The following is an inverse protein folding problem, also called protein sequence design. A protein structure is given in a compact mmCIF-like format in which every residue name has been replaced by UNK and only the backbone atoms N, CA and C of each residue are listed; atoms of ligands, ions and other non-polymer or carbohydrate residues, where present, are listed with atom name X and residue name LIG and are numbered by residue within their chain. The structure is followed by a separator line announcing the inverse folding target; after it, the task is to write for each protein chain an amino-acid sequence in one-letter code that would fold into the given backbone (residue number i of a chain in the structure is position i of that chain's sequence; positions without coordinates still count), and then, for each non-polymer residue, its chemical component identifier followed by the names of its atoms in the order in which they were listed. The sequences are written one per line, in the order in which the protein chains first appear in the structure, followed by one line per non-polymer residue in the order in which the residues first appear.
data_IF_133858051554
#
_entry.id   IF_133858051554
#
_cell.length_a   1.000
_cell.length_b   1.000
_cell.length_c   1.000
_cell.angle_alpha   90.00
_cell.angle_beta   90.00
_cell.angle_gamma   90.00
#
_symmetry.space_group_name_H-M   'P 1'
#
loop_
_entity.id
_entity.type
_entity.pdbx_description
1 polymer ?
#
# COMPACT_ATOMS: atom_id res chain seq x y z
N UNK A 1 13.97 -13.36 5.17
CA UNK A 1 14.06 -14.07 4.34
C UNK A 1 13.95 -15.67 5.29
N UNK A 2 15.18 -16.16 5.62
CA UNK A 2 15.33 -17.39 6.68
C UNK A 2 14.17 -17.59 7.69
N UNK A 3 13.03 -16.60 8.46
CA UNK A 3 12.54 -16.73 8.95
C UNK A 3 11.34 -17.44 8.64
N UNK A 4 10.88 -17.04 6.97
CA UNK A 4 9.71 -17.68 6.03
C UNK A 4 10.28 -19.08 5.63
N UNK A 5 11.57 -18.68 5.19
CA UNK A 5 12.15 -20.27 4.56
C UNK A 5 11.48 -21.41 5.75
N UNK A 6 12.09 -21.08 7.02
CA UNK A 6 12.12 -22.21 8.08
C UNK A 6 10.53 -22.52 8.31
N UNK A 7 9.75 -21.13 8.31
CA UNK A 7 7.85 -22.05 8.38
C UNK A 7 7.67 -22.75 7.16
N UNK A 8 8.11 -22.00 5.49
CA UNK A 8 8.42 -22.73 4.79
C UNK A 8 8.37 -24.68 5.29
N UNK A 9 9.94 -24.77 5.68
CA UNK A 9 10.07 -25.95 6.24
C UNK A 9 9.44 -26.54 7.04
N UNK A 10 8.88 -26.60 7.77
CA UNK A 10 7.92 -27.07 9.01
C UNK A 10 5.95 -27.14 8.57
N UNK A 11 6.01 -26.71 7.42
CA UNK A 11 4.49 -26.80 7.68
C UNK A 11 3.96 -25.39 7.57
N UNK A 12 4.12 -24.31 8.51
CA UNK A 12 3.75 -23.40 9.21
C UNK A 12 2.87 -22.36 7.85
N UNK A 13 1.99 -21.44 8.24
CA UNK A 13 1.37 -20.49 8.37
C UNK A 13 2.22 -19.33 8.43
N UNK A 14 2.64 -18.14 8.04
CA UNK A 14 3.22 -17.46 8.56
C UNK A 14 2.25 -15.95 7.64
N UNK A 15 2.19 -14.83 8.47
CA UNK A 15 1.76 -13.69 8.04
C UNK A 15 3.06 -12.40 8.06
N UNK A 16 3.53 -11.71 7.25
CA UNK A 16 4.33 -10.67 6.74
C UNK A 16 3.81 -9.37 6.81
N UNK A 17 4.00 -8.53 8.02
CA UNK A 17 3.22 -7.40 8.38
C UNK A 17 4.34 -6.21 8.03
N UNK A 18 3.67 -5.22 7.16
CA UNK A 18 4.62 -3.84 7.22
C UNK A 18 4.29 -2.69 6.28
N UNK A 19 4.48 -1.81 6.49
CA UNK A 19 3.83 -0.59 5.92
C UNK A 19 4.44 -0.80 4.21
N UNK A 20 3.53 0.62 3.77
CA UNK A 20 3.68 0.23 2.16
C UNK A 20 5.50 0.34 1.44
N UNK A 21 4.99 -0.50 0.61
CA UNK A 21 6.46 -0.46 -0.06
C UNK A 21 7.66 -0.83 0.80
N UNK A 22 7.52 -1.02 1.81
CA UNK A 22 9.04 -1.66 2.46
C UNK A 22 9.60 -3.11 2.35
N UNK A 23 9.20 -3.34 1.36
CA UNK A 23 9.78 -4.53 0.28
C UNK A 23 9.02 -5.97 0.73
N UNK A 24 8.00 -5.99 1.36
CA UNK A 24 6.84 -7.22 1.76
C UNK A 24 6.87 -8.08 0.09
N UNK A 25 6.11 -7.50 -1.12
CA UNK A 25 6.32 -8.12 -2.46
C UNK A 25 7.68 -8.85 -2.83
N UNK A 26 8.91 -7.44 -2.77
CA UNK A 26 9.47 -8.01 -3.34
C UNK A 26 10.50 -9.19 -2.52
N UNK A 27 10.23 -9.84 -1.42
CA UNK A 27 10.74 -10.45 0.12
C UNK A 27 9.95 -11.85 -0.44
N UNK A 28 8.82 -11.56 -0.60
CA UNK A 28 8.01 -12.86 -0.95
C UNK A 28 8.13 -13.27 -2.57
N UNK A 29 8.30 -12.10 -3.45
CA UNK A 29 8.38 -13.02 -4.84
C UNK A 29 10.04 -13.41 -4.57
N UNK A 30 10.75 -13.27 -4.07
CA UNK A 30 12.13 -14.06 -4.06
C UNK A 30 12.14 -15.08 -3.90
N UNK A 31 11.09 -15.74 -3.37
CA UNK A 31 10.71 -17.13 -2.32
C UNK A 31 10.54 -17.97 -3.73
N UNK A 32 10.34 -17.21 -4.88
CA UNK A 32 9.64 -18.37 -6.14
C UNK A 32 11.09 -18.83 -6.89
N UNK A 33 12.40 -17.81 -6.60
CA UNK A 33 13.91 -18.08 -6.69
C UNK A 33 13.72 -19.95 -6.98
N UNK A 34 14.30 -19.92 -8.04
CA UNK A 34 14.87 -21.60 -7.67
C UNK A 34 15.95 -21.78 -6.47
N UNK A 35 16.78 -21.15 -6.35
CA UNK A 35 17.60 -21.19 -5.52
C UNK A 35 17.49 -21.46 -4.16
N UNK A 36 15.81 -20.51 -3.75
CA UNK A 36 15.76 -20.43 -2.56
C UNK A 36 14.45 -21.13 -2.82
N UNK A 37 13.54 -21.79 -3.72
CA UNK A 37 12.65 -23.06 -3.66
C UNK A 37 13.47 -24.30 -3.34
N UNK A 38 14.53 -24.67 -4.07
CA UNK A 38 15.51 -25.79 -3.17
C UNK A 38 16.16 -25.88 -1.89
N UNK A 39 16.18 -24.50 -0.85
CA UNK A 39 15.94 -24.21 0.62
C UNK A 39 15.42 -24.63 1.37
N UNK A 40 13.98 -24.32 0.46
CA UNK A 40 12.61 -24.50 1.30
C UNK A 40 12.18 -26.09 1.64
N UNK A 41 12.67 -27.11 0.20
CA UNK A 41 12.48 -28.09 0.41
C UNK A 41 13.28 -29.25 1.07
N UNK A 42 12.77 -29.69 1.90
CA UNK A 42 13.26 -31.24 2.51
C UNK A 42 13.99 -31.95 2.14
N UNK A 43 14.52 -32.93 2.79
CA UNK A 43 15.64 -34.27 1.84
C UNK A 43 14.37 -35.05 1.37
N UNK A 44 12.70 -35.37 2.27
CA UNK A 44 11.91 -36.52 2.28
C UNK A 44 11.18 -35.89 0.94
N UNK A 45 11.80 -36.36 -0.56
CA UNK A 45 11.28 -36.39 -1.58
C UNK A 45 9.40 -35.84 -1.87
N UNK A 46 8.90 -34.55 -0.97
CA UNK A 46 7.84 -34.16 -1.25
C UNK A 46 8.41 -32.76 -2.85
N UNK A 47 7.92 -32.60 -3.86
CA UNK A 47 7.91 -32.08 -4.37
C UNK A 47 7.52 -30.21 -3.64
N UNK A 48 8.06 -29.73 -3.92
CA UNK A 48 7.57 -28.03 -3.42
C UNK A 48 7.01 -27.11 -4.35
N UNK A 49 5.61 -26.59 -4.32
CA UNK A 49 4.55 -26.19 -5.10
C UNK A 49 4.60 -24.70 -4.54
N UNK A 50 5.36 -23.60 -5.08
CA UNK A 50 4.80 -22.07 -4.05
C UNK A 50 4.30 -21.69 -5.28
N UNK A 51 3.44 -20.80 -5.22
CA UNK A 51 2.36 -20.19 -5.91
C UNK A 51 2.38 -18.44 -5.33
N UNK A 52 2.65 -17.77 -6.52
CA UNK A 52 2.61 -16.63 -6.02
C UNK A 52 1.12 -15.65 -6.82
N UNK A 53 -0.15 -15.26 -5.47
CA UNK A 53 -0.91 -14.88 -6.00
C UNK A 53 -0.79 -13.34 -5.66
N UNK A 54 -1.25 -12.04 -6.35
CA UNK A 54 -0.95 -10.94 -6.38
C UNK A 54 -2.73 -10.39 -5.79
N UNK A 55 -2.61 -9.91 -4.35
CA UNK A 55 -4.56 -9.92 -4.63
C UNK A 55 -4.83 -8.74 -4.57
N UNK A 56 -3.74 -8.00 -5.27
CA UNK A 56 -4.64 -6.49 -6.14
C UNK A 56 -5.35 -6.66 -7.48
N UNK A 57 -4.94 -8.18 -7.79
CA UNK A 57 -5.58 -8.38 -9.31
C UNK A 57 -7.21 -9.11 -8.83
N UNK A 58 -7.22 -9.37 -7.14
CA UNK A 58 -8.36 -10.17 -7.42
C UNK A 58 -9.75 -9.06 -7.25
N UNK A 59 -10.91 -9.56 -7.99
CA UNK A 59 -11.95 -8.78 -7.35
C UNK A 59 -12.67 -9.05 -7.06
N UNK A 60 -13.87 -8.54 -6.37
CA UNK A 60 -14.99 -8.64 -5.13
C UNK A 60 -15.78 -9.41 -5.24
N UNK A 61 -15.82 -10.47 -6.19
CA UNK A 61 -16.46 -12.13 -6.04
C UNK A 61 -15.25 -12.88 -5.54
N UNK A 62 -16.20 -14.03 -5.24
CA UNK A 62 -15.70 -15.66 -4.94
C UNK A 62 -15.17 -16.02 -5.84
N UNK A 63 -15.77 -16.15 -6.85
CA UNK A 63 -15.00 -16.79 -8.17
C UNK A 63 -13.62 -15.85 -8.72
N UNK A 64 -13.66 -14.47 -8.82
CA UNK A 64 -12.93 -14.31 -9.37
C UNK A 64 -11.23 -14.74 -8.26
N UNK A 65 -11.41 -14.22 -7.11
CA UNK A 65 -10.28 -14.53 -6.52
C UNK A 65 -10.04 -16.34 -6.55
N UNK A 66 -10.59 -17.44 -6.62
CA UNK A 66 -11.03 -18.50 -6.79
C UNK A 66 -10.30 -19.10 -7.78
N UNK A 67 -10.76 -17.95 -8.90
CA UNK A 67 -10.36 -18.64 -10.52
C UNK A 67 -8.65 -17.76 -10.63
N UNK A 68 -8.60 -16.83 -9.83
CA UNK A 68 -6.96 -16.08 -9.57
C UNK A 68 -5.73 -17.07 -9.19
N UNK A 69 -6.25 -17.82 -7.40
CA UNK A 69 -5.45 -18.76 -7.38
C UNK A 69 -5.15 -19.92 -8.31
N UNK A 70 -5.92 -20.31 -9.02
CA UNK A 70 -6.22 -21.34 -9.69
C UNK A 70 -5.65 -21.07 -10.72
N UNK A 71 -5.97 -20.16 -11.66
CA UNK A 71 -5.14 -19.47 -12.92
C UNK A 71 -3.51 -19.70 -12.32
N UNK A 72 -2.83 -19.30 -11.02
CA UNK A 72 -1.50 -18.95 -10.75
C UNK A 72 -1.35 -20.58 -10.53
N UNK A 73 -1.78 -21.74 -10.04
CA UNK A 73 -1.45 -22.55 -9.73
C UNK A 73 -1.14 -23.31 -11.01
N UNK A 74 -2.22 -23.02 -12.50
CA UNK A 74 -1.66 -23.31 -13.49
C UNK A 74 -0.41 -23.05 -14.00
N UNK A 75 0.17 -21.75 -13.86
CA UNK A 75 0.82 -21.13 -14.07
C UNK A 75 2.04 -22.06 -14.30
N UNK A 76 2.29 -22.17 -12.71
CA UNK A 76 3.29 -22.68 -12.17
C UNK A 76 3.38 -23.70 -12.33
N UNK A 77 2.51 -24.65 -12.85
CA UNK A 77 2.37 -26.10 -12.97
C UNK A 77 4.07 -26.54 -13.65
N UNK A 78 3.71 -25.88 -14.95
CA UNK A 78 5.25 -26.06 -15.82
C UNK A 78 6.84 -26.34 -15.30
N UNK A 79 6.65 -25.15 -14.27
CA UNK A 79 7.58 -24.92 -13.37
C UNK A 79 7.51 -26.01 -12.03
N UNK A 80 6.72 -26.48 -11.88
CA UNK A 80 6.90 -27.41 -10.87
C UNK A 80 6.88 -29.11 -11.44
N UNK A 81 6.67 -29.03 -12.36
CA UNK A 81 6.66 -30.41 -12.79
C UNK A 81 5.63 -31.65 -12.68
N UNK A 82 4.66 -30.93 -12.78
CA UNK A 82 3.33 -31.75 -12.43
C UNK A 82 3.30 -33.38 -13.08
N UNK A 83 2.79 -33.91 -12.98
CA UNK A 83 2.49 -34.83 -13.86
C UNK A 83 1.31 -34.37 -15.07
N UNK A 84 0.73 -34.96 -16.28
CA UNK A 84 0.00 -34.78 -17.13
C UNK A 84 -1.49 -35.13 -16.58
N UNK A 85 -1.67 -35.77 -15.70
CA UNK A 85 -2.73 -36.38 -15.15
C UNK A 85 -2.79 -34.85 -14.13
N UNK A 86 -2.56 -34.26 -13.21
CA UNK A 86 -2.64 -33.51 -12.21
C UNK A 86 -2.84 -32.24 -12.94
N UNK A 87 -2.25 -31.80 -14.22
CA UNK A 87 -2.16 -31.18 -14.95
C UNK A 87 -2.96 -30.64 -15.56
N UNK A 88 -3.78 -31.89 -16.07
CA UNK A 88 -5.08 -31.94 -16.72
C UNK A 88 -6.43 -31.97 -16.18
N UNK A 89 -6.48 -32.46 -14.71
CA UNK A 89 -7.76 -32.24 -13.53
C UNK A 89 -7.49 -30.70 -13.24
N UNK A 90 -6.29 -30.21 -13.15
CA UNK A 90 -6.45 -28.53 -12.63
C UNK A 90 -6.63 -27.78 -13.61
N UNK A 91 -6.56 -28.01 -15.10
CA UNK A 91 -7.39 -27.59 -16.32
C UNK A 91 -8.37 -28.14 -15.94
N UNK A 92 -9.40 -29.14 -15.92
CA UNK A 92 -10.76 -29.18 -15.83
C UNK A 92 -11.21 -28.65 -14.74
N UNK A 93 -10.73 -27.91 -13.52
CA UNK A 93 -11.34 -27.64 -12.29
C UNK A 93 -11.23 -26.28 -12.64
N UNK A 94 -10.28 -25.65 -13.45
CA UNK A 94 -10.32 -24.39 -13.51
C UNK A 94 -11.63 -23.97 -14.74
N UNK A 95 -11.31 -24.53 -15.27
CA UNK A 95 -12.63 -24.65 -16.78
C UNK A 95 -14.31 -24.70 -15.80
N UNK A 96 -14.00 -25.41 -14.76
CA UNK A 96 -15.20 -25.90 -13.65
C UNK A 96 -15.56 -24.14 -13.48
N UNK A 97 -14.38 -23.81 -12.48
CA UNK A 97 -14.80 -22.23 -11.52
C UNK A 97 -15.41 -21.46 -12.69
N UNK A 98 -14.45 -20.98 -14.52
CA UNK A 98 -14.83 -20.31 -15.23
C UNK A 98 -16.40 -19.94 -15.56
N UNK A 99 -16.93 -21.18 -15.59
CA UNK A 99 -18.26 -21.70 -16.38
C UNK A 99 -19.25 -22.23 -15.18
N UNK A 100 -18.60 -22.19 -13.78
CA UNK A 100 -20.01 -21.70 -13.06
C UNK A 100 -20.58 -21.16 -13.06
N UNK A 101 -22.14 -20.91 -12.19
CA UNK A 101 -22.98 -19.93 -12.51
C UNK A 101 -23.09 -19.31 -10.59
N UNK A 102 -22.73 -20.72 -9.78
CA UNK A 102 -22.81 -20.55 -8.64
C UNK A 102 -21.71 -20.44 -7.33
N UNK A 103 -21.74 -19.93 -6.11
CA UNK A 103 -20.74 -19.91 -4.98
C UNK A 103 -20.51 -20.96 -4.83
N UNK A 104 -21.38 -21.89 -4.99
CA UNK A 104 -20.88 -23.75 -4.27
C UNK A 104 -20.26 -24.05 -5.16
N UNK A 105 -20.52 -24.08 -6.63
CA UNK A 105 -19.90 -25.25 -7.40
C UNK A 105 -18.28 -24.57 -7.62
N UNK A 106 -18.14 -23.35 -7.44
CA UNK A 106 -17.34 -22.56 -7.34
C UNK A 106 -15.74 -23.13 -6.65
N UNK A 107 -16.52 -22.94 -4.98
CA UNK A 107 -16.03 -23.64 -3.74
C UNK A 107 -15.53 -25.26 -4.22
N UNK A 108 -16.44 -25.89 -4.67
CA UNK A 108 -16.66 -27.39 -4.46
C UNK A 108 -14.82 -27.11 -5.76
N UNK A 109 -15.35 -26.79 -6.88
CA UNK A 109 -14.50 -26.91 -7.67
C UNK A 109 -12.38 -26.44 -7.32
N UNK A 110 -12.83 -25.38 -6.37
CA UNK A 110 -11.58 -24.72 -6.09
C UNK A 110 -10.93 -26.12 -4.72
N UNK A 111 -11.89 -26.61 -3.87
CA UNK A 111 -11.45 -27.51 -2.52
C UNK A 111 -11.04 -28.71 -3.61
N UNK A 112 -11.73 -29.16 -4.51
CA UNK A 112 -11.35 -30.67 -5.53
C UNK A 112 -9.62 -29.97 -6.14
N UNK A 113 -9.42 -28.95 -6.45
CA UNK A 113 -8.62 -28.81 -6.78
C UNK A 113 -6.95 -29.20 -5.61
N UNK A 114 -7.26 -28.05 -4.79
CA UNK A 114 -6.10 -28.18 -3.86
C UNK A 114 -5.86 -29.39 -3.13
N UNK A 115 -7.05 -30.32 -2.90
CA UNK A 115 -7.33 -31.46 -2.18
C UNK A 115 -6.30 -32.49 -3.63
N UNK A 116 -6.82 -33.01 -4.98
CA UNK A 116 -6.32 -33.77 -5.63
C UNK A 116 -5.03 -33.51 -5.86
N UNK A 117 -4.23 -32.26 -5.81
CA UNK A 117 -2.99 -31.68 -5.81
C UNK A 117 -2.03 -32.43 -4.97
N UNK A 118 -2.77 -32.07 -3.70
CA UNK A 118 -2.02 -32.61 -2.59
C UNK A 118 -2.20 -34.27 -1.87
N UNK A 119 -3.00 -34.50 -2.17
CA UNK A 119 -3.97 -36.21 -2.16
C UNK A 119 -3.05 -37.51 -2.58
N UNK A 120 -2.01 -37.46 -3.66
CA UNK A 120 -1.42 -38.73 -4.02
C UNK A 120 0.03 -39.13 -3.97
N UNK A 121 0.44 -37.85 -3.06
CA UNK A 121 1.76 -37.77 -2.15
C UNK A 121 2.79 -37.10 -3.85
N UNK A 122 3.10 -36.37 -3.68
CA UNK A 122 4.28 -35.87 -3.60
C UNK A 122 4.18 -33.78 -3.46
N UNK A 123 2.99 -33.61 -4.05
CA UNK A 123 3.05 -32.11 -4.05
C UNK A 123 3.10 -31.31 -2.64
N UNK A 124 3.83 -30.58 -1.51
CA UNK A 124 3.31 -29.60 -1.07
C UNK A 124 3.48 -28.42 -1.96
N UNK A 125 2.13 -27.60 -0.89
CA UNK A 125 1.52 -26.22 -1.81
C UNK A 125 1.60 -25.31 -0.53
N UNK A 126 2.22 -24.63 -0.87
CA UNK A 126 2.21 -22.98 -0.29
C UNK A 126 1.82 -21.66 -1.24
N UNK A 127 0.78 -21.12 -0.58
CA UNK A 127 0.11 -19.96 -1.28
C UNK A 127 0.33 -18.78 -1.10
N UNK A 128 1.33 -18.17 -1.15
CA UNK A 128 1.67 -16.43 -1.10
C UNK A 128 0.76 -15.83 -1.62
N UNK A 129 -0.66 -14.94 -0.78
CA UNK A 129 -1.25 -14.23 -0.93
C UNK A 129 -0.75 -12.76 -0.62
N UNK A 130 -0.04 -11.73 -1.89
CA UNK A 130 0.63 -10.56 -1.19
C UNK A 130 -0.70 -9.96 -1.55
N UNK A 131 -0.72 -8.21 -1.06
CA UNK A 131 -1.31 -7.27 -0.81
C UNK A 131 -2.20 -7.88 -0.30
N UNK A 132 -2.88 -8.47 0.55
CA UNK A 132 -4.05 -9.41 1.15
C UNK A 132 -4.89 -8.77 1.43
N UNK A 133 -4.81 -7.54 2.20
CA UNK A 133 -5.50 -6.54 2.73
C UNK A 133 -7.13 -6.38 2.45
N UNK A 134 -7.34 -6.01 1.01
CA UNK A 134 -8.40 -5.93 0.82
C UNK A 134 -9.44 -6.78 0.38
N UNK A 135 -8.82 -8.04 0.25
CA UNK A 135 -9.56 -9.25 -0.23
C UNK A 135 -10.14 -9.96 1.57
N UNK A 136 -9.04 -10.37 2.39
CA UNK A 136 -9.44 -10.25 3.73
C UNK A 136 -10.46 -9.45 4.28
N UNK A 137 -10.36 -7.69 3.63
CA UNK A 137 -11.46 -7.13 4.48
C UNK A 137 -12.76 -7.47 3.76
N UNK A 138 -13.30 -7.25 2.39
CA UNK A 138 -14.36 -7.51 1.80
C UNK A 138 -14.84 -8.77 1.07
N UNK A 139 -13.85 -9.97 1.20
CA UNK A 139 -14.85 -10.97 0.93
C UNK A 139 -15.26 -11.51 1.99
N UNK A 140 -16.67 -12.14 1.78
CA UNK A 140 -17.23 -13.15 2.69
C UNK A 140 -16.53 -14.16 3.42
N UNK A 141 -16.86 -14.40 4.64
CA UNK A 141 -16.27 -14.94 6.14
C UNK A 141 -16.05 -16.45 5.19
N UNK A 142 -16.94 -16.72 4.67
CA UNK A 142 -17.08 -18.16 4.15
C UNK A 142 -15.93 -18.41 3.42
N UNK A 143 -15.38 -17.48 2.74
CA UNK A 143 -13.74 -17.56 1.72
C UNK A 143 -13.18 -18.26 2.95
N UNK A 144 -12.73 -17.44 3.64
CA UNK A 144 -11.59 -17.98 5.04
C UNK A 144 -11.86 -19.57 5.78
N UNK A 145 -13.23 -19.49 5.98
CA UNK A 145 -13.67 -21.05 6.41
C UNK A 145 -13.24 -21.83 5.80
N UNK A 146 -12.82 -21.67 4.24
CA UNK A 146 -12.80 -22.76 3.36
C UNK A 146 -11.70 -23.31 3.04
N UNK A 147 -10.69 -22.09 3.52
CA UNK A 147 -9.21 -21.80 3.25
C UNK A 147 -8.73 -22.57 4.71
N UNK A 148 -9.78 -22.25 5.46
CA UNK A 148 -9.00 -22.76 7.36
C UNK A 148 -9.30 -24.40 6.98
N UNK A 149 -10.61 -24.96 7.11
CA UNK A 149 -10.50 -26.23 6.31
C UNK A 149 -9.92 -26.99 5.42
N UNK A 150 -9.52 -26.44 4.57
CA UNK A 150 -8.77 -26.96 3.60
C UNK A 150 -7.46 -27.10 4.23
N UNK A 151 -6.98 -25.86 4.85
CA UNK A 151 -5.26 -26.32 5.81
C UNK A 151 -5.46 -27.68 6.91
N UNK A 152 -6.71 -27.40 7.77
CA UNK A 152 -7.33 -28.31 8.82
C UNK A 152 -6.81 -30.36 7.98
N UNK A 153 -7.28 -30.02 6.76
CA UNK A 153 -7.51 -31.46 6.06
C UNK A 153 -6.16 -31.90 5.36
N UNK A 154 -5.42 -30.50 5.21
CA UNK A 154 -3.98 -30.98 4.23
C UNK A 154 -3.16 -30.89 5.07
N UNK A 155 -2.91 -30.38 6.68
CA UNK A 155 -2.12 -30.14 7.39
C UNK A 155 -0.95 -29.78 6.63
N UNK A 156 0.45 -30.28 7.28
CA UNK A 156 1.62 -29.55 6.51
C UNK A 156 1.85 -29.63 5.10
N UNK A 157 0.92 -30.11 4.29
CA UNK A 157 0.40 -30.21 2.97
C UNK A 157 0.62 -28.88 2.52
N UNK A 158 -0.36 -28.23 2.66
CA UNK A 158 -0.90 -26.81 2.63
C UNK A 158 -0.54 -25.74 3.73
N UNK A 159 -0.07 -24.62 3.06
CA UNK A 159 1.01 -23.68 3.63
C UNK A 159 0.25 -22.07 3.05
N UNK A 160 -0.35 -20.91 3.90
CA UNK A 160 -0.47 -20.03 3.48
C UNK A 160 0.45 -18.96 4.16
N UNK A 161 0.94 -18.15 3.19
CA UNK A 161 1.89 -17.06 3.38
C UNK A 161 0.80 -15.56 3.49
N UNK A 162 0.91 -14.78 3.97
CA UNK A 162 0.39 -13.39 3.93
C UNK A 162 1.06 -12.24 3.65
N UNK A 163 0.72 -11.34 3.13
CA UNK A 163 1.44 -10.43 2.61
C UNK A 163 0.58 -8.84 3.18
N UNK A 164 0.42 -8.76 4.55
CA UNK A 164 -0.53 -7.41 4.50
C UNK A 164 0.10 -5.74 4.99
N UNK A 165 -0.71 -4.78 5.20
CA UNK A 165 0.07 -3.64 5.81
C UNK A 165 -0.05 -3.51 6.91
N UNK A 166 -0.91 -4.25 7.90
CA UNK A 166 -1.58 -4.34 8.90
C UNK A 166 -1.51 -6.14 9.29
N UNK A 167 -1.74 -6.46 10.93
CA UNK A 167 -1.70 -7.92 11.34
C UNK A 167 -3.58 -8.02 10.82
N UNK A 168 -3.66 -9.02 10.47
CA UNK A 168 -4.93 -9.44 10.34
C UNK A 168 -6.26 -9.28 11.20
N UNK A 169 -5.82 -9.40 12.41
CA UNK A 169 -6.79 -8.88 13.52
C UNK A 169 -7.30 -7.10 13.63
N UNK A 170 -5.84 -6.76 13.02
CA UNK A 170 -6.36 -5.15 12.87
C UNK A 170 -7.18 -4.61 11.93
N UNK A 171 -7.17 -5.49 10.82
CA UNK A 171 -7.66 -5.41 9.08
C UNK A 171 -9.00 -5.68 9.70
N UNK A 172 -9.64 -6.88 9.70
CA UNK A 172 -11.21 -7.64 10.33
C UNK A 172 -11.01 -8.42 11.54
N UNK A 173 -12.04 -8.02 12.33
CA UNK A 173 -12.00 -8.91 14.02
C UNK A 173 -13.49 -9.41 13.89
N UNK A 174 -13.98 -9.94 13.06
CA UNK A 174 -15.35 -10.53 13.29
C UNK A 174 -14.90 -11.86 13.39
N UNK A 175 -15.70 -12.57 14.78
CA UNK A 175 -16.06 -14.27 14.97
C UNK A 175 -15.36 -14.93 14.18
N UNK A 176 -16.14 -14.52 12.41
CA UNK A 176 -16.62 -15.91 11.78
C UNK A 176 -14.96 -15.85 10.79
N UNK A 177 -14.13 -15.16 10.76
CA UNK A 177 -12.70 -15.04 10.72
C UNK A 177 -11.32 -15.37 11.49
N UNK A 178 -12.08 -15.70 12.43
CA UNK A 178 -11.23 -15.82 13.93
C UNK A 178 -10.30 -17.28 13.57
N UNK A 179 -10.97 -18.22 13.50
CA UNK A 179 -9.88 -19.65 12.98
C UNK A 179 -9.19 -19.32 11.91
N UNK A 180 -9.54 -18.79 11.17
CA UNK A 180 -8.04 -18.46 10.05
C UNK A 180 -7.37 -17.59 10.17
N UNK A 181 -7.50 -16.82 11.18
CA UNK A 181 -6.49 -15.58 11.38
C UNK A 181 -5.46 -16.43 12.56
N UNK A 182 -6.00 -17.16 13.38
CA UNK A 182 -5.33 -18.36 14.25
C UNK A 182 -4.37 -18.60 13.62
N UNK A 183 -4.26 -19.31 12.84
CA UNK A 183 -3.33 -20.33 11.28
C UNK A 183 -2.15 -19.01 11.93
N UNK A 184 -2.00 -17.62 12.19
CA UNK A 184 -1.53 -16.91 11.67
C UNK A 184 -0.54 -16.31 13.37
N UNK A 185 -1.16 -16.56 14.13
CA UNK A 185 -1.04 -15.88 15.33
C UNK A 185 0.59 -16.03 15.88
N UNK A 186 0.90 -17.27 16.06
CA UNK A 186 2.16 -17.83 16.54
C UNK A 186 3.52 -16.88 15.51
N UNK A 187 2.93 -16.52 14.39
CA UNK A 187 4.62 -16.59 13.26
C UNK A 187 4.19 -15.31 12.55
N UNK A 188 4.17 -14.32 13.27
CA UNK A 188 4.00 -13.03 12.65
C UNK A 188 5.48 -12.33 12.66
N UNK A 189 5.82 -11.98 10.93
CA UNK A 189 7.01 -11.39 10.69
C UNK A 189 6.81 -9.83 10.46
N UNK A 190 7.24 -8.44 11.07
CA UNK A 190 6.92 -7.29 11.03
C UNK A 190 8.04 -6.87 10.26
N UNK A 191 7.96 -6.61 8.64
CA UNK A 191 9.17 -5.83 8.26
C UNK A 191 9.26 -4.67 8.66
N UNK A 192 10.62 -3.93 9.42
CA UNK A 192 10.86 -2.54 9.01
C UNK A 192 11.84 -1.89 8.02
N UNK A 193 11.57 -0.63 8.33
CA UNK A 193 12.92 0.01 6.94
C UNK A 193 14.16 -0.96 7.47
N UNK A 194 14.79 -1.05 6.11
CA UNK A 194 16.10 -1.74 6.30
C UNK A 194 17.52 -1.12 7.21
N UNK A 195 17.92 -1.88 7.77
CA UNK A 195 19.25 -1.74 8.70
C UNK A 195 20.49 -0.90 8.11
N UNK A 196 20.95 0.20 8.16
CA UNK A 196 22.14 0.28 7.43
C UNK A 196 22.83 0.02 6.61
N UNK A 197 23.40 -1.32 6.68
CA UNK A 197 24.11 -2.30 6.21
C UNK A 197 23.37 -2.93 5.08
N UNK A 198 22.46 -3.34 5.18
CA UNK A 198 20.96 -3.75 4.37
C UNK A 198 20.92 -2.69 3.28
N UNK A 199 20.88 -1.55 3.77
CA UNK A 199 20.14 -0.43 2.82
C UNK A 199 21.76 0.01 2.03
N UNK A 200 22.79 0.10 2.62
CA UNK A 200 24.33 0.28 1.80
C UNK A 200 23.84 -0.79 0.31
N UNK A 201 23.70 -2.28 0.85
CA UNK A 201 23.42 -3.61 -0.22
C UNK A 201 22.54 -2.72 -1.11
N UNK A 202 21.13 -2.33 -0.73
CA UNK A 202 20.11 -2.38 -1.55
C UNK A 202 20.52 -1.47 -2.49
N UNK A 203 20.97 -0.06 -2.11
CA UNK A 203 21.73 0.81 -2.71
C UNK A 203 22.90 0.61 -4.25
N UNK A 204 23.49 -0.25 -3.61
CA UNK A 204 24.62 -0.79 -4.38
C UNK A 204 23.73 -1.58 -5.64
N UNK A 205 22.96 -2.02 -4.87
CA UNK A 205 22.20 -3.22 -6.19
C UNK A 205 20.93 -2.40 -7.01
N UNK A 206 20.95 -0.88 -6.57
CA UNK A 206 19.99 -0.09 -7.16
C UNK A 206 20.71 0.07 -8.22
N UNK A 207 21.98 0.44 -7.70
CA UNK A 207 22.70 1.04 -8.71
C UNK A 207 23.49 0.31 -10.47
N UNK A 208 23.87 -1.37 -9.53
CA UNK A 208 23.73 -1.76 -10.60
C UNK A 208 23.02 -2.18 -11.98
N UNK A 209 21.24 -2.31 -11.10
CA UNK A 209 20.42 -2.41 -12.04
C UNK A 209 19.98 -1.08 -13.49
N UNK A 210 20.78 0.13 -12.85
CA UNK A 210 20.54 0.63 -14.13
C UNK A 210 21.72 1.54 -14.25
N UNK A 211 22.66 1.20 -14.22
CA UNK A 211 24.02 1.17 -14.89
C UNK A 211 24.80 2.42 -14.21
N UNK A 212 24.32 2.98 -12.97
CA UNK A 212 24.40 4.16 -12.39
C UNK A 212 25.56 4.29 -11.34
N UNK A 213 26.53 5.36 -11.27
CA UNK A 213 27.24 5.39 -10.07
C UNK A 213 27.02 6.50 -9.51
N UNK A 214 26.47 6.44 -8.45
CA UNK A 214 26.69 7.56 -7.39
C UNK A 214 27.82 7.62 -6.68
N UNK A 215 28.17 9.11 -6.29
CA UNK A 215 29.34 9.22 -5.45
C UNK A 215 28.97 8.68 -4.20
N UNK A 216 29.50 8.21 -3.41
CA UNK A 216 29.87 7.97 -1.78
C UNK A 216 28.61 8.56 -0.33
N UNK A 217 28.85 9.63 -1.07
CA UNK A 217 28.14 10.99 -0.34
C UNK A 217 26.48 11.20 -0.57
N UNK A 218 26.08 10.63 -1.85
CA UNK A 218 24.76 10.49 -2.22
C UNK A 218 24.11 9.20 -1.95
N UNK A 219 25.16 8.19 -2.13
CA UNK A 219 24.69 6.74 -1.39
C UNK A 219 24.08 6.93 -0.05
N UNK A 220 25.05 7.42 1.03
CA UNK A 220 24.68 8.01 1.89
C UNK A 220 23.73 8.76 2.58
N UNK A 221 23.70 10.09 1.35
CA UNK A 221 22.24 10.50 1.63
C UNK A 221 20.98 9.81 1.26
N UNK A 222 21.40 8.77 0.27
CA UNK A 222 20.02 8.43 0.27
C UNK A 222 19.47 7.16 1.27
N UNK A 223 20.09 6.55 2.02
CA UNK A 223 20.31 5.34 3.19
C UNK A 223 19.96 6.70 4.48
N UNK A 224 20.17 8.12 4.66
CA UNK A 224 19.78 9.01 5.78
C UNK A 224 18.33 9.35 5.66
N UNK A 225 18.21 9.72 4.46
CA UNK A 225 17.10 10.49 4.43
C UNK A 225 15.79 9.77 4.22
N UNK A 226 15.68 8.50 3.75
CA UNK A 226 14.87 7.44 3.41
C UNK A 226 14.32 6.81 4.58
N UNK A 227 15.34 6.92 5.96
CA UNK A 227 15.45 5.77 7.02
C UNK A 227 15.33 4.44 6.93
N UNK A 228 16.35 3.93 5.61
CA UNK A 228 16.24 2.95 5.22
C UNK A 228 15.00 2.14 4.06
N UNK A 229 13.92 2.75 4.44
CA UNK A 229 12.69 2.37 3.86
C UNK A 229 12.65 2.24 2.38
N UNK A 230 12.86 0.68 1.65
CA UNK A 230 13.23 0.91 0.47
C UNK A 230 12.39 1.42 -0.87
N UNK A 231 11.14 1.51 -0.74
CA UNK A 231 9.71 3.04 -1.45
C UNK A 231 10.86 4.12 -1.58
N UNK A 232 11.18 4.72 -0.49
CA UNK A 232 11.54 6.43 -0.57
C UNK A 232 13.00 6.26 -1.17
N UNK A 233 13.72 5.22 -0.70
CA UNK A 233 15.53 5.21 -1.90
C UNK A 233 14.70 4.70 -3.06
N UNK A 234 14.33 3.94 -3.02
CA UNK A 234 13.87 4.08 -4.93
C UNK A 234 13.71 5.00 -5.59
N UNK A 235 12.38 6.44 -4.61
CA UNK A 235 12.42 7.60 -5.21
C UNK A 235 13.28 8.33 -5.51
N UNK A 236 14.24 8.56 -4.17
CA UNK A 236 15.15 9.42 -3.86
C UNK A 236 15.99 9.02 -4.76
N UNK A 237 17.13 8.07 -5.14
CA UNK A 237 17.49 7.29 -5.96
C UNK A 237 17.21 7.74 -7.16
N UNK A 238 16.25 7.48 -7.53
CA UNK A 238 15.91 7.58 -9.30
C UNK A 238 15.97 9.68 -9.99
N UNK A 239 15.37 10.19 -8.42
CA UNK A 239 15.86 11.28 -9.12
C UNK A 239 16.96 12.10 -8.77
N UNK A 240 18.43 11.69 -8.24
CA UNK A 240 19.70 11.51 -8.22
C UNK A 240 20.38 11.25 -9.50
N UNK A 241 19.76 10.47 -9.88
CA UNK A 241 20.53 9.72 -10.77
C UNK A 241 19.70 11.02 -12.27
N UNK A 242 18.44 10.73 -12.62
CA UNK A 242 18.12 12.12 -13.03
C UNK A 242 17.93 13.37 -13.77
N UNK A 243 18.75 13.53 -12.20
CA UNK A 243 19.25 15.23 -12.48
C UNK A 243 20.61 14.93 -12.62
N UNK A 244 20.99 15.83 -13.27
CA UNK A 244 22.62 16.28 -13.69
C UNK A 244 23.50 16.68 -12.46
N UNK A 245 23.51 15.54 -11.38
CA UNK A 245 24.22 16.26 -9.87
C UNK A 245 25.75 16.62 -10.07
N UNK A 246 26.04 17.79 -10.79
CA UNK A 246 27.06 17.96 -10.44
C UNK A 246 28.12 17.90 -9.23
N UNK A 247 28.88 17.10 -8.96
CA UNK A 247 29.70 17.23 -7.84
C UNK A 247 29.86 17.91 -6.47
N UNK A 248 29.04 19.07 -6.67
CA UNK A 248 29.15 19.42 -5.22
C UNK A 248 28.17 19.01 -3.97
N UNK A 249 28.84 19.27 -2.96
CA UNK A 249 28.30 18.60 -1.57
C UNK A 249 26.59 19.20 -1.87
N UNK A 250 25.27 17.99 -1.39
CA UNK A 250 24.38 18.27 -1.50
C UNK A 250 24.28 19.06 -0.07
N UNK A 251 23.82 19.92 -0.36
CA UNK A 251 22.94 21.50 0.80
C UNK A 251 21.77 21.19 1.29
N UNK A 252 21.59 20.83 2.92
CA UNK A 252 20.45 21.54 3.52
C UNK A 252 19.01 21.59 2.87
N UNK A 253 19.16 22.48 1.38
CA UNK A 253 18.13 23.21 0.66
C UNK A 253 17.58 21.80 -0.42
N UNK A 254 18.37 20.94 0.08
CA UNK A 254 18.21 19.62 -1.44
C UNK A 254 17.23 19.32 -0.60
N UNK A 255 17.09 18.79 0.58
CA UNK A 255 16.13 17.88 1.43
C UNK A 255 14.51 18.79 1.15
N UNK A 256 14.36 20.00 1.81
CA UNK A 256 13.32 20.32 1.43
C UNK A 256 12.63 20.53 -0.35
N UNK A 257 13.15 20.83 -0.94
CA UNK A 257 13.28 20.95 -2.74
C UNK A 257 13.43 19.25 -2.87
N UNK A 258 13.46 17.95 -2.39
CA UNK A 258 13.64 16.33 -2.42
C UNK A 258 11.81 16.25 -2.12
N UNK A 259 11.35 16.76 -1.36
CA UNK A 259 9.68 16.86 -0.85
C UNK A 259 9.19 17.43 -1.84
N UNK A 260 8.85 18.59 -2.30
CA UNK A 260 8.50 19.30 -3.29
C UNK A 260 8.63 18.63 -4.98
N UNK A 261 9.45 17.38 -5.18
CA UNK A 261 9.35 16.26 -5.87
C UNK A 261 7.86 15.26 -6.37
N UNK A 262 7.44 15.39 -7.17
CA UNK A 262 5.95 14.80 -7.03
C UNK A 262 5.87 12.93 -6.69
N UNK A 263 7.27 12.12 -7.08
CA UNK A 263 7.29 10.98 -6.72
C UNK A 263 7.48 10.44 -5.20
N UNK A 264 8.48 11.48 -4.68
CA UNK A 264 8.57 11.39 -2.80
C UNK A 264 7.81 12.07 -2.16
N UNK A 265 7.09 12.60 -2.43
CA UNK A 265 5.81 13.50 -1.47
C UNK A 265 4.46 12.09 -1.68
N UNK A 266 4.32 11.93 -2.79
CA UNK A 266 3.10 10.60 -3.41
C UNK A 266 4.04 9.32 -2.38
N UNK A 267 5.20 8.77 -2.15
CA UNK A 267 5.27 7.81 -1.35
C UNK A 267 5.57 8.66 0.12
N UNK A 268 5.64 9.37 0.51
CA UNK A 268 5.42 10.08 1.76
C UNK A 268 3.85 10.01 1.98
N UNK A 269 2.93 10.54 1.34
CA UNK A 269 1.55 10.35 1.19
C UNK A 269 0.97 8.92 1.29
N UNK A 270 1.86 8.02 0.53
CA UNK A 270 0.96 6.45 0.65
C UNK A 270 1.52 5.76 1.89
N UNK A 271 2.78 6.11 2.51
CA UNK A 271 2.63 5.66 3.79
C UNK A 271 1.79 6.56 4.80
N UNK A 272 1.59 7.66 5.05
CA UNK A 272 0.58 8.30 5.78
C UNK A 272 -0.67 7.91 5.74
N UNK A 273 -1.01 7.24 4.22
CA UNK A 273 -2.88 6.82 4.33
C UNK A 273 -2.54 5.30 4.91
N UNK A 274 -1.96 4.73 5.08
CA UNK A 274 -1.56 3.52 5.18
C UNK A 274 -1.65 3.77 6.90
N UNK A 275 -1.20 4.57 7.68
CA UNK A 275 -1.40 4.87 9.12
C UNK A 275 -2.75 5.13 9.79
N UNK A 276 -3.06 4.21 10.74
CA UNK A 276 -4.09 4.29 11.60
C UNK A 276 -4.56 5.78 12.21
N UNK A 277 -5.83 5.93 12.69
CA UNK A 277 -5.81 7.27 13.44
C UNK A 277 -4.59 7.41 14.12
N UNK A 278 -4.79 6.87 15.13
CA UNK A 278 -4.48 6.58 16.25
C UNK A 278 -2.42 7.10 16.14
N UNK A 279 -2.19 6.29 15.09
CA UNK A 279 -0.75 6.42 14.74
C UNK A 279 -0.31 7.87 13.87
N UNK A 280 -1.11 8.22 12.81
CA UNK A 280 -1.27 9.52 12.43
C UNK A 280 -1.09 10.76 13.60
N UNK A 281 -2.07 10.77 14.64
CA UNK A 281 -2.16 11.98 15.56
C UNK A 281 -0.83 11.09 16.52
N UNK A 282 -0.50 10.26 17.07
CA UNK A 282 0.73 10.23 17.24
C UNK A 282 2.37 10.69 17.03
N UNK A 283 2.12 10.21 15.91
CA UNK A 283 3.04 11.17 14.65
C UNK A 283 2.81 12.60 14.33
N UNK A 284 2.20 13.08 14.58
CA UNK A 284 1.94 14.17 14.30
C UNK A 284 2.08 15.22 16.16
N UNK A 285 2.03 14.51 17.27
CA UNK A 285 2.58 14.58 18.43
C UNK A 285 3.32 14.82 18.99
N UNK A 286 4.51 13.84 18.23
CA UNK A 286 5.46 13.52 17.88
C UNK A 286 6.24 14.98 18.03
N UNK A 287 5.54 15.48 16.34
CA UNK A 287 6.02 16.66 15.28
C UNK A 287 6.06 18.13 16.31
N UNK A 288 4.83 18.37 17.06
CA UNK A 288 4.23 19.12 17.43
C UNK A 288 5.28 19.93 18.89
N UNK A 289 5.58 18.17 20.22
CA UNK A 289 5.10 18.69 21.16
C UNK A 289 6.77 17.93 21.43
N UNK A 290 7.15 17.20 21.16
CA UNK A 290 8.44 16.22 20.96
C UNK A 290 8.75 14.69 21.57
N UNK A 291 9.17 14.28 22.05
CA UNK A 291 8.62 12.93 22.74
C UNK A 291 8.30 12.99 24.09
N UNK A 292 7.77 13.80 24.63
CA UNK A 292 6.97 13.41 25.83
C UNK A 292 5.67 13.65 26.00
N UNK A 293 5.11 13.67 24.55
CA UNK A 293 3.71 13.66 24.24
C UNK A 293 3.05 12.17 23.97
N UNK A 294 3.79 11.49 24.05
CA UNK A 294 3.67 9.81 23.39
C UNK A 294 3.50 9.25 24.98
N UNK A 295 2.41 8.15 25.18
CA UNK A 295 2.06 7.15 25.75
C UNK A 295 2.94 6.10 25.81
N UNK A 296 3.39 5.15 26.55
CA UNK A 296 4.31 4.31 26.55
C UNK A 296 3.69 2.92 25.37
N UNK A 297 2.23 3.16 25.29
CA UNK A 297 1.40 1.80 24.51
C UNK A 297 1.75 2.74 22.89
N UNK A 298 1.52 3.93 22.73
CA UNK A 298 1.96 4.58 21.79
C UNK A 298 3.07 4.48 21.02
N UNK A 299 4.35 4.63 22.12
CA UNK A 299 5.86 4.27 21.80
C UNK A 299 6.23 2.88 21.40
N UNK A 300 5.50 2.00 22.05
CA UNK A 300 6.06 0.80 21.65
C UNK A 300 5.10 0.25 19.93
N UNK A 301 3.62 0.83 20.08
CA UNK A 301 3.15 0.56 18.41
C UNK A 301 4.17 1.06 17.82
N UNK A 302 4.41 2.29 17.57
CA UNK A 302 5.02 2.59 16.55
C UNK A 302 6.60 2.36 16.33
N UNK A 303 7.17 1.82 17.52
CA UNK A 303 8.65 1.34 17.64
C UNK A 303 8.31 -0.37 16.64
N UNK A 304 7.27 -0.71 16.97
CA UNK A 304 6.87 -2.14 16.79
C UNK A 304 6.87 -2.13 14.84
N UNK A 305 6.57 -1.47 14.31
CA UNK A 305 6.14 -0.96 13.06
C UNK A 305 7.34 -0.12 12.21
N UNK A 306 8.16 0.33 13.10
CA UNK A 306 9.75 0.87 13.06
C UNK A 306 9.31 2.21 12.28
N UNK A 307 7.94 2.62 12.50
CA UNK A 307 8.22 4.41 12.37
C UNK A 307 8.83 5.16 12.99
N UNK A 308 9.19 4.92 14.25
CA UNK A 308 9.84 5.69 15.45
C UNK A 308 11.35 5.06 15.39
N UNK A 309 12.91 5.63 15.81
CA UNK A 309 13.52 5.60 16.31
C UNK A 309 14.34 5.87 17.60
N UNK A 310 14.97 5.03 18.49
CA UNK A 310 15.34 5.89 19.67
C UNK A 310 16.94 5.42 19.44
N UNK A 311 17.56 6.79 19.34
CA UNK A 311 19.41 7.23 19.62
C UNK A 311 19.24 6.52 21.00
N UNK A 312 20.80 5.83 21.13
CA UNK A 312 21.16 5.56 22.30
C UNK A 312 21.22 6.56 23.42
N UNK A 313 20.87 8.24 23.36
CA UNK A 313 20.65 8.79 24.14
C UNK A 313 20.05 9.97 23.75
N UNK A 314 19.40 9.86 22.50
CA UNK A 314 18.41 11.12 21.75
C UNK A 314 16.96 10.90 21.93
N UNK A 315 16.29 11.90 21.69
CA UNK A 315 14.64 12.18 21.72
C UNK A 315 14.29 10.95 20.77
N UNK A 316 12.72 10.61 20.80
CA UNK A 316 12.59 9.80 20.03
C UNK A 316 11.97 10.75 18.49
N UNK A 317 12.60 9.92 17.54
CA UNK A 317 12.45 10.57 15.77
C UNK A 317 11.64 9.83 15.02
N UNK A 318 10.99 10.10 14.32
CA UNK A 318 10.69 9.35 13.09
C UNK A 318 11.39 8.88 12.34
N UNK A 319 11.40 7.96 11.93
CA UNK A 319 12.52 6.62 11.37
C UNK A 319 13.64 7.43 10.20
N UNK A 320 12.28 8.40 9.55
CA UNK A 320 13.03 8.74 8.14
C UNK A 320 12.99 10.43 7.92
N UNK A 321 14.15 11.28 7.91
CA UNK A 321 14.10 12.43 7.97
C UNK A 321 13.21 13.46 6.92
N UNK A 322 13.12 12.66 5.81
CA UNK A 322 11.98 12.98 4.84
C UNK A 322 10.48 13.23 5.10
N UNK A 323 10.22 11.56 5.55
CA UNK A 323 8.94 11.47 6.06
C UNK A 323 8.63 12.67 7.20
N UNK A 324 9.73 12.91 8.27
CA UNK A 324 9.50 13.87 9.19
C UNK A 324 8.72 15.17 8.83
N UNK A 325 9.97 15.97 7.79
CA UNK A 325 9.69 17.10 7.47
C UNK A 325 7.92 16.93 6.30
N UNK A 326 7.60 15.85 6.03
CA UNK A 326 6.52 15.78 5.68
C UNK A 326 5.20 15.61 6.40
N UNK A 327 5.68 14.79 7.71
CA UNK A 327 4.21 15.18 8.59
C UNK A 327 4.48 16.39 9.35
N UNK A 328 5.16 17.21 9.73
CA UNK A 328 5.76 18.64 10.21
C UNK A 328 4.81 19.75 8.88
N UNK A 329 4.58 19.20 7.73
CA UNK A 329 3.92 20.02 6.53
C UNK A 329 2.38 19.39 6.90
N UNK A 330 2.17 18.10 6.80
CA UNK A 330 0.99 18.15 7.38
C UNK A 330 0.63 18.57 8.69
N UNK A 331 1.54 18.89 9.74
CA UNK A 331 0.92 19.65 10.79
C UNK A 331 1.10 20.94 10.86
N UNK A 332 2.22 21.34 10.22
CA UNK A 332 1.83 23.14 9.77
C UNK A 332 0.55 23.24 8.70
N UNK A 333 0.05 22.66 7.88
CA UNK A 333 -1.27 22.74 7.27
C UNK A 333 -2.61 22.23 8.07
N UNK A 334 -2.34 21.61 9.33
CA UNK A 334 -3.44 21.63 10.24
C UNK A 334 -3.24 22.64 11.68
N UNK A 335 -2.02 23.37 11.76
CA UNK A 335 -2.27 25.06 12.43
C UNK A 335 -2.54 26.16 12.06
N UNK A 336 -2.23 25.95 9.97
CA UNK A 336 -2.73 27.06 9.50
C UNK A 336 -3.74 27.56 9.42
N UNK A 337 -3.82 29.00 9.78
CA UNK A 337 -5.06 29.37 10.15
C UNK A 337 -6.25 29.33 8.83
N UNK A 338 -7.37 28.93 8.44
CA UNK A 338 -8.12 28.91 7.55
C UNK A 338 -8.26 29.52 6.67
N UNK A 339 -7.61 29.42 5.42
CA UNK A 339 -7.03 30.42 4.02
C UNK A 339 -8.56 30.62 3.37
N UNK A 340 -8.80 31.58 3.32
CA UNK A 340 -10.13 32.03 2.11
C UNK A 340 -9.83 31.09 1.04
N UNK A 341 -10.39 30.53 0.29
CA UNK A 341 -10.43 30.26 -1.34
C UNK A 341 -10.93 31.44 -2.21
N UNK A 342 -10.53 32.39 -2.54
CA UNK A 342 -11.54 33.56 -3.17
C UNK A 342 -11.09 33.57 -4.77
N UNK A 343 -12.45 34.02 -5.41
CA UNK A 343 -11.85 33.99 -6.54
C UNK A 343 -12.63 35.35 -7.20
N UNK A 344 -11.60 36.23 -8.18
CA UNK A 344 -11.79 37.42 -8.75
C UNK A 344 -12.55 37.00 -9.75
N UNK A 345 -14.05 37.75 -9.71
CA UNK A 345 -14.82 37.63 -11.34
C UNK A 345 -14.59 38.54 -12.27
N UNK A 346 -13.77 39.92 -12.01
CA UNK A 346 -13.13 40.41 -12.99
C UNK A 346 -11.87 40.59 -13.61
N UNK A 347 -10.79 39.70 -12.61
CA UNK A 347 -9.45 39.50 -13.63
C UNK A 347 -9.73 38.17 -13.64
N UNK A 348 -10.20 37.12 -13.27
CA UNK A 348 -10.55 35.76 -13.01
C UNK A 348 -9.57 34.99 -12.28
N UNK A 349 -8.86 36.01 -11.64
CA UNK A 349 -7.89 35.19 -10.59
C UNK A 349 -8.04 34.13 -9.70
N UNK A 350 -7.74 33.46 -8.92
CA UNK A 350 -8.17 32.28 -7.92
C UNK A 350 -6.88 32.52 -7.10
N UNK A 351 -7.15 32.85 -5.64
CA UNK A 351 -6.33 32.99 -4.57
C UNK A 351 -6.44 31.93 -3.88
N UNK A 352 -5.48 31.64 -3.52
CA UNK A 352 -5.70 30.45 -1.93
C UNK A 352 -4.85 31.22 -0.64
N UNK A 353 -5.84 32.17 0.01
CA UNK A 353 -5.01 32.88 1.11
C UNK A 353 -4.42 33.90 0.27
N UNK A 354 -3.14 34.05 1.02
CA UNK A 354 -2.50 35.16 0.57
C UNK A 354 -1.96 34.97 -1.36
N UNK A 355 -2.04 33.69 -1.66
CA UNK A 355 -1.08 33.22 -2.80
C UNK A 355 -1.80 33.44 -3.83
N UNK A 356 -1.68 33.93 -5.35
CA UNK A 356 -2.64 33.69 -6.82
C UNK A 356 -1.82 32.33 -6.94
N UNK A 357 -3.24 31.14 -7.29
CA UNK A 357 -2.33 29.93 -7.90
C UNK A 357 -3.43 30.00 -9.27
N UNK A 358 -3.93 30.84 -9.97
CA UNK A 358 -4.54 30.64 -11.34
C UNK A 358 -3.59 30.28 -12.52
N UNK A 359 -2.53 30.44 -12.38
CA UNK A 359 -1.33 29.91 -13.39
C UNK A 359 -1.80 28.29 -13.10
N UNK A 360 -1.50 27.71 -11.81
CA UNK A 360 -1.78 26.50 -11.75
C UNK A 360 -2.74 25.75 -12.21
N UNK A 361 -3.64 26.03 -12.03
CA UNK A 361 -4.85 25.87 -12.37
C UNK A 361 -5.32 25.65 -13.89
N UNK A 362 -5.80 24.29 -14.21
CA UNK A 362 -6.17 24.47 -15.58
C UNK A 362 -7.62 24.82 -15.38
N UNK A 363 -8.22 25.16 -16.80
CA UNK A 363 -9.47 25.77 -17.31
C UNK A 363 -10.51 25.32 -16.80
N UNK A 364 -10.65 24.02 -16.94
CA UNK A 364 -11.98 22.98 -15.94
C UNK A 364 -11.62 22.92 -14.22
N UNK A 365 -10.30 23.49 -13.49
CA UNK A 365 -10.02 23.55 -12.70
C UNK A 365 -10.52 24.79 -11.79
N UNK A 366 -10.12 25.95 -12.72
CA UNK A 366 -10.70 27.37 -12.77
C UNK A 366 -12.43 27.59 -12.35
N UNK A 367 -12.85 26.85 -13.04
CA UNK A 367 -14.25 26.93 -13.78
C UNK A 367 -14.87 25.82 -12.37
N UNK A 368 -14.54 25.15 -11.58
CA UNK A 368 -15.14 24.52 -10.82
C UNK A 368 -14.88 25.09 -9.26
N UNK A 369 -13.41 25.70 -9.22
CA UNK A 369 -13.13 27.45 -8.07
C UNK A 369 -14.32 28.16 -8.30
N UNK A 370 -14.66 28.31 -9.27
CA UNK A 370 -15.51 29.74 -9.43
C UNK A 370 -16.62 29.54 -9.27
N UNK A 371 -17.11 28.12 -9.73
CA UNK A 371 -18.70 27.81 -9.57
C UNK A 371 -18.79 27.76 -7.72
N UNK A 372 -17.84 27.05 -7.53
CA UNK A 372 -18.03 26.66 -5.38
C UNK A 372 -17.67 27.84 -4.93
N UNK A 373 -17.52 28.58 -5.36
CA UNK A 373 -16.81 30.55 -4.83
C UNK A 373 -18.18 31.25 -4.72
N UNK A 374 -18.58 31.24 -6.35
CA UNK A 374 -20.02 32.15 -6.70
C UNK A 374 -21.31 30.91 -5.53
N UNK A 375 -21.47 30.20 -5.24
CA UNK A 375 -21.98 29.15 -4.52
C UNK A 375 -21.59 29.18 -2.90
N UNK A 376 -20.57 29.89 -2.63
CA UNK A 376 -20.06 29.83 -1.08
C UNK A 376 -20.83 29.29 0.19
N UNK A 377 -20.73 28.57 0.48
CA UNK A 377 -21.34 27.85 1.61
C UNK A 377 -22.67 26.96 1.39
N UNK A 378 -23.18 27.32 0.03
CA UNK A 378 -23.91 26.35 -0.70
C UNK A 378 -23.42 25.15 -1.16
N UNK A 379 -24.27 23.99 -1.11
CA UNK A 379 -24.01 22.64 -1.74
C UNK A 379 -23.59 22.80 -3.63
N UNK A 380 -23.16 22.84 -4.07
CA UNK A 380 -23.00 22.35 -5.37
C UNK A 380 -23.09 21.26 -6.12
N UNK A 381 -23.99 20.70 -6.54
CA UNK A 381 -24.62 19.14 -6.97
C UNK A 381 -23.68 19.04 -7.99
N UNK A 382 -23.23 17.13 -8.34
CA UNK A 382 -22.88 16.62 -9.12
C UNK A 382 -23.09 17.39 -11.09
N UNK A 383 -23.97 17.43 -10.69
CA UNK A 383 -24.64 18.09 -12.33
C UNK A 383 -24.32 19.15 -12.13
N UNK A 384 -24.60 20.00 -11.38
CA UNK A 384 -24.20 21.41 -11.80
C UNK A 384 -22.84 22.20 -11.89
N UNK A 385 -21.84 21.27 -11.13
CA UNK A 385 -20.26 20.95 -11.60
C UNK A 385 -20.59 20.47 -13.08
N UNK A 386 -21.11 19.75 -13.03
CA UNK A 386 -20.84 18.87 -14.92
C UNK A 386 -21.46 19.84 -15.59
N UNK A 387 -22.22 20.34 -15.60
CA UNK A 387 -22.63 21.66 -16.70
C UNK A 387 -21.93 22.66 -16.47
N UNK A 388 -21.61 23.16 -15.61
CA UNK A 388 -20.69 24.22 -15.40
C UNK A 388 -19.27 24.42 -16.06
N UNK A 389 -18.69 22.97 -16.00
CA UNK A 389 -17.43 23.04 -16.22
C UNK A 389 -17.45 22.38 -17.46
N UNK A 390 -18.57 21.26 -17.78
CA UNK A 390 -18.17 20.59 -18.97
C UNK A 390 -19.28 20.98 -20.12
N UNK A 391 -20.43 21.97 -19.74
CA UNK A 391 -21.52 22.84 -20.74
C UNK A 391 -22.59 22.00 -20.86
N UNK A 392 -22.58 20.68 -21.36
CA UNK A 392 -23.87 20.10 -21.26
C UNK A 392 -24.42 18.84 -20.12
N UNK A 393 -23.23 19.22 -19.42
CA UNK A 393 -23.22 17.97 -18.01
C UNK A 393 -23.62 16.44 -18.88
N UNK A 394 -24.23 15.87 -19.66
CA UNK A 394 -24.08 15.02 -20.16
C UNK A 394 -23.04 13.98 -20.30
N UNK A 395 -22.95 12.77 -20.06
CA UNK A 395 -22.08 11.62 -20.22
C UNK A 395 -21.04 11.97 -19.09
N UNK A 396 -21.12 13.02 -18.47
CA UNK A 396 -19.88 13.57 -17.25
C UNK A 396 -20.03 12.17 -15.99
N UNK A 397 -19.07 11.22 -15.57
CA UNK A 397 -19.22 10.23 -14.67
C UNK A 397 -18.81 10.88 -13.44
N UNK A 398 -19.54 10.86 -12.43
CA UNK A 398 -19.37 11.13 -10.69
C UNK A 398 -17.35 11.02 -10.78
N UNK A 399 -16.94 10.20 -10.90
CA UNK A 399 -15.75 10.11 -11.12
C UNK A 399 -14.48 10.76 -11.80
N UNK A 400 -15.38 11.24 -12.81
CA UNK A 400 -14.40 12.48 -13.29
C UNK A 400 -14.56 13.44 -12.53
N UNK A 401 -15.75 14.35 -11.91
CA UNK A 401 -15.53 15.13 -11.25
C UNK A 401 -14.94 14.96 -10.12
N UNK A 402 -14.56 14.08 -9.26
CA UNK A 402 -13.73 13.34 -8.09
C UNK A 402 -12.37 13.55 -8.36
N UNK A 403 -12.31 12.83 -9.25
CA UNK A 403 -10.51 13.51 -10.23
C UNK A 403 -10.48 14.83 -10.35
N UNK A 404 -11.44 15.51 -10.67
CA UNK A 404 -11.36 17.01 -11.14
C UNK A 404 -11.13 18.13 -9.60
N UNK A 405 -11.97 17.40 -8.92
CA UNK A 405 -12.06 18.32 -7.31
C UNK A 405 -10.59 17.63 -6.26
N UNK A 406 -10.43 16.60 -6.33
CA UNK A 406 -9.21 16.57 -5.88
C UNK A 406 -7.74 17.15 -6.52
N UNK A 407 -7.79 17.12 -8.03
CA UNK A 407 -6.47 17.61 -8.15
C UNK A 407 -6.77 19.64 -8.04
N UNK A 408 -7.80 19.92 -7.70
CA UNK A 408 -8.38 21.42 -7.49
C UNK A 408 -7.56 21.39 -5.58
N UNK A 409 -8.12 20.51 -4.93
CA UNK A 409 -7.76 20.42 -3.57
C UNK A 409 -5.96 20.38 -3.30
N UNK A 410 -5.36 19.34 -4.43
CA UNK A 410 -4.01 19.27 -4.45
C UNK A 410 -3.18 20.64 -4.23
N UNK A 411 -3.47 21.30 -4.97
CA UNK A 411 -3.09 22.78 -4.79
C UNK A 411 -3.95 24.18 -4.31
N UNK A 412 -5.12 23.82 -4.07
CA UNK A 412 -5.68 24.59 -2.65
C UNK A 412 -5.93 24.65 -1.26
N UNK A 413 -5.96 23.20 -1.13
CA UNK A 413 -5.86 22.57 0.70
C UNK A 413 -4.26 22.71 0.90
N UNK A 414 -4.12 22.84 2.05
CA UNK A 414 -3.20 22.05 3.01
C UNK A 414 -2.78 20.97 3.40
N UNK A 415 -3.97 20.24 2.85
CA UNK A 415 -3.78 18.79 2.90
C UNK A 415 -5.18 18.77 2.04
N UNK A 416 -5.09 17.81 0.89
CA UNK A 416 -6.48 18.22 0.29
C UNK A 416 -6.93 16.14 0.47
N UNK A 417 -6.10 15.99 1.33
CA UNK A 417 -6.94 14.24 1.88
C UNK A 417 -7.93 14.49 3.01
N UNK A 418 -7.55 15.40 3.68
CA UNK A 418 -8.18 16.49 4.83
C UNK A 418 -8.85 17.77 4.27
N UNK A 419 -9.74 17.55 3.42
CA UNK A 419 -9.66 19.21 2.88
C UNK A 419 -10.59 19.94 4.11
N UNK A 420 -10.41 20.99 3.83
CA UNK A 420 -11.37 22.43 4.77
C UNK A 420 -11.71 23.35 4.49
N UNK A 421 -11.81 23.26 3.12
CA UNK A 421 -12.29 24.13 2.57
C UNK A 421 -13.31 23.64 1.06
N UNK A 422 -13.07 22.22 0.33
CA UNK A 422 -13.85 22.00 -0.52
C UNK A 422 -13.88 20.65 0.16
N UNK A 423 -15.52 20.71 0.48
CA UNK A 423 -15.95 19.86 1.48
C UNK A 423 -16.94 18.59 0.72
N UNK A 424 -16.72 17.53 0.70
CA UNK A 424 -17.81 16.57 -0.06
C UNK A 424 -19.07 15.95 1.18
N UNK A 425 -19.74 16.52 0.02
CA UNK A 425 -21.09 16.09 1.03
C UNK A 425 -21.73 14.80 0.05
N UNK A 426 -21.49 13.31 0.77
CA UNK A 426 -21.77 12.34 0.71
C UNK A 426 -23.15 11.86 -0.49
N UNK A 427 -22.96 11.47 -2.03
CA UNK A 427 -24.00 11.45 -2.23
C UNK A 427 -24.73 12.67 -2.98
N UNK A 428 -24.50 13.94 -2.70
CA UNK A 428 -24.54 15.00 -3.43
C UNK A 428 -24.06 16.25 -4.00
N UNK A 429 -22.64 16.07 -3.72
CA UNK A 429 -21.52 17.40 -4.23
C UNK A 429 -20.98 17.50 -3.14
N UNK A 430 -20.57 18.54 -3.66
CA UNK A 430 -19.85 19.53 -2.75
C UNK A 430 -19.75 21.05 -2.43
N UNK A 431 -18.76 21.14 -1.26
CA UNK A 431 -19.54 22.81 -0.77
C UNK A 431 -18.04 23.29 -0.70
N UNK A 432 -18.33 24.77 -0.75
CA UNK A 432 -17.09 25.37 -0.41
C UNK A 432 -17.05 26.26 0.76
N UNK A 433 -16.60 25.42 2.22
CA UNK A 433 -16.49 25.97 3.48
C UNK A 433 -15.83 27.18 3.39
N UNK A 434 -16.52 28.67 3.61
CA UNK A 434 -15.82 29.38 4.00
C UNK A 434 -15.22 30.16 5.81
N UNK A 435 -14.57 29.52 6.48
CA UNK A 435 -14.11 29.96 7.88
C UNK A 435 -14.58 31.64 8.01
N UNK A 436 -15.85 31.60 8.76
CA UNK A 436 -16.96 32.13 9.16
C UNK A 436 -16.17 33.75 9.06
N UNK A 437 -17.48 34.52 8.89
CA UNK A 437 -17.95 35.59 8.90
C UNK A 437 -16.72 36.44 10.19
#
# INVERSE_FOLDING_TARGET
MQYIVRAIQRGECCSVVGISNVGKSFLLRSLTLEAIRQGCTDPGNASLLIVFVDCLEACDSEQAFYELVVRRMLEDAEVCRLSASEASNLRTNYQGILHSTTDVAVRAFFYETVRDLTRERQVRLVLILDEFDDVFRRQPARVFRQLRALRDEMEDRLCYITATSRQLDKLRSDADTYEFRELFHLRELVLTPLSDEDAGRFVAYLASNRATILPLELNNLIIRESGGHPGLMVRIHDILCSTEASAEAPSQNLMAGLLDISPVSEECGRLWDELDKAEQDALLDLVAQGHTSLDAEQVLILKTKGLITTGKNQPLTIYSPIFALFVKRVWDGRQAKPKRIHYDVKTGQVWAGDYEVTLELSEPQRKLVATLCEKSGAICTYDQIAARVWGTGEGVSPGAIYELVKRVRQKVEPDWKNPRYIVTVPGVGYRLESPNQ
#
